data_IF_221232183160
#
_entry.id   IF_221232183160
#
_cell.length_a   1.000
_cell.length_b   1.000
_cell.length_c   1.000
_cell.angle_alpha   90.00
_cell.angle_beta   90.00
_cell.angle_gamma   90.00
#
_symmetry.space_group_name_H-M   'P 1'
#
loop_
_entity.id
_entity.type
_entity.pdbx_description
1 polymer ?
#
# COMPACT_ATOMS: atom_id res chain seq x y z
N UNK A 1 11.19 47.75 3.42
CA UNK A 1 10.01 47.26 4.03
C UNK A 1 9.51 46.11 3.32
N UNK A 2 10.35 45.49 3.77
CA UNK A 2 10.30 44.17 3.12
C UNK A 2 8.85 43.23 3.54
N UNK A 3 8.02 43.48 2.45
CA UNK A 3 7.03 42.38 2.37
C UNK A 3 7.51 40.62 2.03
N UNK A 4 7.51 40.06 3.70
CA UNK A 4 7.53 38.90 3.77
C UNK A 4 5.97 38.24 2.68
N UNK A 5 6.55 37.17 1.15
CA UNK A 5 5.50 36.47 0.77
C UNK A 5 5.56 35.13 1.06
N UNK A 6 5.05 35.02 2.20
CA UNK A 6 4.89 33.23 3.04
C UNK A 6 4.46 32.71 1.84
N UNK A 7 4.96 32.05 1.30
CA UNK A 7 4.66 30.46 0.67
C UNK A 7 3.82 29.82 1.07
N UNK A 8 2.63 29.36 0.74
CA UNK A 8 1.89 28.50 0.85
C UNK A 8 1.52 27.24 0.52
N UNK A 9 2.97 26.56 0.41
CA UNK A 9 2.87 25.00 -0.10
C UNK A 9 2.74 24.35 1.25
N UNK A 10 1.34 24.41 1.38
CA UNK A 10 0.69 22.95 2.13
C UNK A 10 1.45 21.90 2.28
N UNK A 11 1.52 21.19 2.67
CA UNK A 11 2.34 19.59 3.26
C UNK A 11 1.45 18.57 2.33
N UNK A 12 2.05 18.02 1.45
CA UNK A 12 1.18 16.57 0.97
C UNK A 12 0.48 15.81 1.63
N UNK A 13 1.16 16.02 3.07
CA UNK A 13 -0.19 14.95 4.00
C UNK A 13 -1.56 15.47 4.11
N UNK A 14 -1.22 17.49 4.29
CA UNK A 14 -2.38 18.19 4.34
C UNK A 14 -3.33 18.21 3.38
N UNK A 15 -2.65 18.75 2.58
CA UNK A 15 -3.62 17.90 0.98
C UNK A 15 -4.34 16.82 0.95
N UNK A 16 -3.44 16.14 1.57
CA UNK A 16 -4.56 14.37 1.12
C UNK A 16 -4.87 14.32 2.15
N UNK A 17 -4.94 14.75 3.65
CA UNK A 17 -5.72 15.23 4.69
C UNK A 17 -7.59 15.94 4.53
N UNK A 18 -7.10 16.93 3.65
CA UNK A 18 -8.40 17.63 2.98
C UNK A 18 -9.07 16.81 1.97
N UNK A 19 -8.51 16.08 0.99
CA UNK A 19 -9.09 15.41 0.17
C UNK A 19 -9.49 13.80 0.85
N UNK A 20 -9.80 13.32 1.77
CA UNK A 20 -9.92 12.20 2.28
C UNK A 20 -11.19 12.42 2.08
N UNK A 21 -11.92 13.13 2.84
CA UNK A 21 -13.28 12.86 3.42
C UNK A 21 -14.53 12.65 1.88
N UNK A 22 -13.84 13.55 1.44
CA UNK A 22 -14.58 13.97 -0.23
C UNK A 22 -14.28 12.12 -1.30
N UNK A 23 -13.20 11.77 -1.06
CA UNK A 23 -13.15 10.45 -1.60
C UNK A 23 -13.61 9.55 -0.94
N UNK A 24 -13.54 9.29 0.38
CA UNK A 24 -14.19 8.33 1.21
C UNK A 24 -15.98 8.35 1.27
N UNK A 25 -16.88 9.49 0.90
CA UNK A 25 -18.01 9.64 0.66
C UNK A 25 -18.41 9.11 -0.67
N UNK A 26 -17.80 9.26 -2.11
CA UNK A 26 -18.01 9.02 -3.38
C UNK A 26 -17.59 7.32 -2.76
N UNK A 27 -16.49 6.68 -2.35
CA UNK A 27 -15.83 5.59 -2.40
C UNK A 27 -17.06 4.78 -1.55
N UNK A 28 -17.64 5.23 -1.00
CA UNK A 28 -18.52 4.73 -0.54
C UNK A 28 -20.40 3.92 -1.28
N UNK A 29 -20.09 5.39 -1.91
CA UNK A 29 -21.94 5.62 -2.35
C UNK A 29 -21.42 5.20 -3.72
N UNK A 30 -20.50 4.55 -4.52
CA UNK A 30 -20.45 3.90 -5.65
C UNK A 30 -19.31 2.50 -6.22
N UNK A 31 -19.85 1.61 -6.08
CA UNK A 31 -19.30 0.44 -6.26
C UNK A 31 -18.55 0.19 -7.33
N UNK A 32 -18.92 0.71 -8.36
CA UNK A 32 -17.57 0.96 -9.12
C UNK A 32 -17.72 2.34 -9.67
N UNK A 33 -16.39 2.92 -10.21
CA UNK A 33 -16.89 4.50 -11.09
C UNK A 33 -16.72 5.54 -10.40
N UNK A 34 -16.34 5.37 -8.74
CA UNK A 34 -16.51 6.88 -8.20
C UNK A 34 -15.51 7.76 -7.97
N UNK A 35 -14.40 7.21 -9.03
CA UNK A 35 -13.65 8.82 -9.23
C UNK A 35 -14.24 9.52 -10.63
N UNK A 36 -14.85 8.65 -11.30
CA UNK A 36 -15.12 9.79 -12.69
C UNK A 36 -16.31 9.70 -11.80
N UNK A 37 -16.99 9.52 -11.53
CA UNK A 37 -18.37 10.12 -10.87
C UNK A 37 -18.12 11.86 -9.86
N UNK A 38 -17.13 11.88 -9.13
CA UNK A 38 -16.58 12.85 -8.15
C UNK A 38 -16.01 13.75 -9.26
N UNK A 39 -15.30 13.55 -9.97
CA UNK A 39 -14.86 14.20 -11.38
C UNK A 39 -15.43 14.99 -12.48
N UNK A 40 -16.37 14.11 -12.26
CA UNK A 40 -17.89 15.06 -13.39
C UNK A 40 -18.32 15.60 -12.55
N UNK A 41 -18.48 15.52 -11.31
CA UNK A 41 -19.40 16.51 -10.40
C UNK A 41 -18.40 17.84 -9.62
N UNK A 42 -17.18 17.35 -9.58
CA UNK A 42 -16.30 18.68 -9.09
C UNK A 42 -15.91 19.41 -10.84
N UNK A 43 -15.94 18.94 -11.77
CA UNK A 43 -16.21 20.09 -12.91
C UNK A 43 -17.37 20.92 -13.27
N UNK A 44 -18.54 20.46 -13.29
CA UNK A 44 -19.94 20.34 -12.65
C UNK A 44 -19.98 21.94 -12.18
N UNK A 45 -19.85 21.68 -11.12
CA UNK A 45 -19.54 22.63 -10.01
C UNK A 45 -18.54 24.23 -10.24
N UNK A 46 -17.32 23.66 -10.70
CA UNK A 46 -16.56 24.93 -11.35
C UNK A 46 -17.04 25.77 -12.59
N UNK A 47 -18.42 24.77 -13.38
CA UNK A 47 -19.16 25.63 -14.64
C UNK A 47 -20.33 26.33 -13.82
N UNK A 48 -20.79 26.25 -12.69
CA UNK A 48 -22.11 26.42 -11.99
C UNK A 48 -21.59 28.09 -11.12
N UNK A 49 -20.48 27.80 -10.64
CA UNK A 49 -19.48 28.93 -9.41
C UNK A 49 -19.06 29.89 -10.59
N UNK A 50 -19.06 29.43 -11.61
CA UNK A 50 -18.89 31.13 -12.75
C UNK A 50 -16.85 30.60 -12.80
N UNK A 51 -16.63 29.63 -12.65
CA UNK A 51 -15.05 30.06 -12.59
C UNK A 51 -14.60 30.70 -14.17
N UNK A 52 -13.94 31.08 -14.13
CA UNK A 52 -13.04 31.72 -15.63
C UNK A 52 -12.59 30.44 -16.51
N UNK A 53 -13.03 29.85 -17.92
CA UNK A 53 -12.86 28.95 -18.32
C UNK A 53 -13.67 27.17 -17.87
N UNK A 54 -14.64 27.54 -16.62
CA UNK A 54 -14.99 26.34 -16.07
C UNK A 54 -14.48 24.81 -15.71
N UNK A 55 -15.21 24.37 -15.37
CA UNK A 55 -14.78 22.38 -15.46
C UNK A 55 -13.99 22.26 -16.64
N UNK A 56 -13.59 22.74 -17.69
CA UNK A 56 -12.82 22.46 -18.71
C UNK A 56 -11.05 22.73 -18.44
N UNK A 57 -11.31 24.62 -17.56
CA UNK A 57 -10.28 24.63 -17.34
C UNK A 57 -9.69 23.85 -16.15
N UNK A 58 -10.68 23.65 -15.42
CA UNK A 58 -10.27 22.79 -13.74
C UNK A 58 -9.30 21.74 -14.23
N UNK A 59 -9.69 20.98 -15.49
CA UNK A 59 -8.96 19.59 -15.49
C UNK A 59 -7.65 19.50 -16.34
N UNK A 60 -7.92 20.65 -16.95
CA UNK A 60 -6.71 21.04 -17.74
C UNK A 60 -5.73 21.06 -16.68
N UNK A 61 -5.74 21.90 -15.71
CA UNK A 61 -5.02 22.63 -14.50
C UNK A 61 -4.55 21.01 -13.70
N UNK A 62 -5.63 20.36 -13.14
CA UNK A 62 -5.06 19.12 -12.48
C UNK A 62 -4.54 18.17 -13.29
N UNK A 63 -5.14 18.08 -14.59
CA UNK A 63 -3.93 17.28 -15.56
C UNK A 63 -2.43 17.92 -15.56
N UNK A 64 -2.05 18.80 -15.59
CA UNK A 64 -0.62 19.42 -15.71
C UNK A 64 0.29 19.55 -14.44
N UNK A 65 -0.66 19.98 -13.10
CA UNK A 65 -0.36 19.35 -12.10
C UNK A 65 0.22 17.65 -11.65
N UNK A 66 -0.61 17.04 -12.10
CA UNK A 66 -0.71 15.77 -11.80
C UNK A 66 0.64 15.01 -13.09
N UNK A 67 0.56 15.65 -14.01
CA UNK A 67 2.23 15.65 -14.63
C UNK A 67 3.36 16.36 -13.92
N UNK A 68 3.53 17.39 -13.27
CA UNK A 68 4.45 17.84 -12.76
C UNK A 68 4.48 17.02 -11.29
N UNK A 69 3.74 16.82 -10.95
CA UNK A 69 4.05 15.58 -9.73
C UNK A 69 4.55 14.26 -9.82
N UNK A 70 4.04 13.98 -11.45
CA UNK A 70 4.68 13.23 -11.59
C UNK A 70 6.56 12.63 -12.08
N UNK A 71 7.18 14.45 -12.10
CA UNK A 71 8.02 14.30 -12.17
C UNK A 71 8.77 14.91 -10.97
N UNK A 72 8.16 15.15 -10.14
CA UNK A 72 8.58 15.57 -9.02
C UNK A 72 9.11 14.53 -7.60
N UNK A 73 7.83 13.96 -8.03
CA UNK A 73 7.82 12.91 -7.15
C UNK A 73 7.17 11.19 -8.11
N UNK A 74 8.21 10.72 -9.12
CA UNK A 74 8.29 10.13 -9.33
C UNK A 74 7.60 8.73 -8.99
N UNK A 75 6.34 8.02 -9.21
CA UNK A 75 5.87 6.93 -8.97
C UNK A 75 6.68 5.52 -8.76
N UNK A 76 7.40 5.67 -7.35
CA UNK A 76 8.15 4.14 -8.02
C UNK A 76 7.27 3.59 -7.73
N UNK A 77 7.75 2.60 -8.87
CA UNK A 77 7.30 0.71 -9.09
C UNK A 77 7.10 0.18 -8.15
N UNK A 78 5.84 -0.39 -7.31
CA UNK A 78 5.77 -1.06 -6.29
C UNK A 78 6.93 -2.32 -6.52
N UNK A 79 8.05 -2.22 -5.29
CA UNK A 79 8.75 -2.92 -5.97
C UNK A 79 8.39 -4.34 -5.49
N UNK A 80 9.03 -5.37 -6.83
CA UNK A 80 8.37 -6.42 -6.36
C UNK A 80 9.03 -6.89 -5.59
N UNK A 81 8.83 -7.94 -3.87
CA UNK A 81 9.07 -8.27 -2.67
C UNK A 81 9.69 -9.43 -3.13
N UNK A 82 10.90 -9.50 -2.57
CA UNK A 82 12.39 -10.50 -3.02
C UNK A 82 12.01 -11.73 -2.22
N UNK A 83 11.26 -11.93 -0.77
CA UNK A 83 10.75 -12.81 0.12
C UNK A 83 9.57 -12.61 0.50
N UNK A 84 8.97 -13.78 0.10
CA UNK A 84 7.45 -13.85 0.88
C UNK A 84 7.22 -15.06 2.02
N UNK A 85 6.35 -14.38 3.29
CA UNK A 85 6.37 -15.26 4.34
C UNK A 85 4.67 -16.17 3.98
N UNK A 86 4.60 -16.72 4.82
CA UNK A 86 3.44 -17.35 3.90
C UNK A 86 2.96 -18.18 5.26
N UNK A 87 1.53 -18.32 5.43
CA UNK A 87 0.74 -19.89 6.62
C UNK A 87 0.49 -20.57 5.34
N UNK A 88 -0.38 -21.66 5.94
CA UNK A 88 -1.62 -22.68 5.28
C UNK A 88 -2.59 -23.09 6.55
N UNK A 89 -3.84 -22.56 6.82
CA UNK A 89 -4.32 -23.07 7.58
C UNK A 89 -5.35 -24.54 7.25
N UNK A 90 -5.46 -24.57 5.63
CA UNK A 90 -6.29 -25.29 5.23
C UNK A 90 -5.68 -25.22 3.80
N UNK A 91 -4.72 -25.84 3.32
CA UNK A 91 -4.05 -26.26 1.72
C UNK A 91 -3.76 -24.98 1.33
N UNK A 92 -4.61 -24.33 0.88
CA UNK A 92 -3.87 -22.80 0.24
C UNK A 92 -3.01 -21.78 1.02
N UNK A 93 -2.05 -21.14 0.52
CA UNK A 93 -0.80 -20.17 1.26
C UNK A 93 -1.59 -19.35 0.98
N UNK A 94 -1.27 -18.71 1.96
CA UNK A 94 -1.96 -17.16 2.14
C UNK A 94 -0.32 -16.60 2.75
N UNK A 95 -0.46 -15.07 1.88
CA UNK A 95 1.37 -14.18 2.45
C UNK A 95 0.50 -13.42 3.54
N UNK A 96 1.09 -13.12 4.42
CA UNK A 96 0.99 -12.37 5.45
C UNK A 96 1.92 -11.48 5.87
N UNK A 97 3.38 -11.28 4.71
CA UNK A 97 4.41 -10.69 4.85
C UNK A 97 5.14 -10.65 3.81
N UNK A 98 5.65 -9.29 3.89
CA UNK A 98 6.36 -9.34 2.24
C UNK A 98 8.18 -8.37 2.47
N UNK A 99 8.88 -8.70 2.54
CA UNK A 99 10.34 -8.82 2.77
C UNK A 99 10.68 -8.07 1.38
N UNK A 100 11.42 -6.66 1.01
CA UNK A 100 12.03 -6.18 0.06
C UNK A 100 13.35 -6.76 -0.37
N UNK A 101 14.17 -5.81 -1.28
CA UNK A 101 15.40 -6.24 -1.58
C UNK A 101 16.69 -5.97 -0.66
N UNK A 102 16.36 -5.29 0.40
CA UNK A 102 16.81 -4.76 1.89
C UNK A 102 16.44 -5.57 3.31
N UNK A 103 15.51 -6.14 3.23
CA UNK A 103 14.66 -7.39 4.07
C UNK A 103 15.92 -8.18 3.77
N UNK A 104 16.23 -8.81 5.01
CA UNK A 104 16.20 -10.33 5.10
C UNK A 104 15.55 -11.53 5.02
N UNK A 105 15.93 -12.90 4.63
CA UNK A 105 15.01 -14.00 4.81
C UNK A 105 14.42 -14.18 6.30
N UNK A 106 15.61 -13.51 7.60
CA UNK A 106 15.08 -13.50 8.98
C UNK A 106 14.00 -12.71 8.87
N UNK A 107 14.07 -11.43 8.29
CA UNK A 107 12.75 -10.69 8.89
C UNK A 107 11.96 -10.66 8.77
N UNK A 108 11.59 -11.46 7.48
CA UNK A 108 10.40 -12.20 7.35
C UNK A 108 10.19 -13.34 7.70
N UNK A 109 11.06 -14.49 8.02
CA UNK A 109 10.54 -15.22 8.66
C UNK A 109 9.89 -15.21 10.72
N UNK A 110 10.75 -14.12 11.06
CA UNK A 110 10.20 -13.48 12.03
C UNK A 110 8.67 -12.45 12.49
N UNK A 111 8.60 -12.45 11.19
CA UNK A 111 7.29 -11.61 11.44
C UNK A 111 5.78 -13.28 11.23
N UNK A 112 6.27 -14.24 11.16
CA UNK A 112 5.01 -15.02 10.93
C UNK A 112 4.96 -15.78 12.60
N UNK A 113 5.54 -14.70 13.41
CA UNK A 113 5.86 -15.71 14.86
C UNK A 113 4.64 -15.30 15.57
N UNK A 114 3.49 -14.68 15.19
CA UNK A 114 2.78 -13.91 16.12
C UNK A 114 1.51 -15.47 15.87
N UNK A 115 1.62 -15.78 14.44
CA UNK A 115 1.32 -16.65 13.48
C UNK A 115 1.71 -18.16 14.08
N UNK A 116 2.59 -18.37 14.49
CA UNK A 116 2.80 -19.50 14.96
C UNK A 116 2.55 -19.73 16.44
N UNK A 117 2.59 -18.92 16.99
CA UNK A 117 2.09 -19.24 18.86
C UNK A 117 0.51 -19.12 18.85
N UNK A 118 -0.26 -18.28 17.46
CA UNK A 118 -1.64 -19.09 17.08
C UNK A 118 -2.01 -20.16 16.73
N UNK A 119 -0.95 -20.96 16.38
CA UNK A 119 -0.86 -22.28 15.91
C UNK A 119 -0.77 -23.13 16.92
N UNK A 120 -0.34 -22.57 18.05
CA UNK A 120 -0.02 -23.25 19.46
C UNK A 120 1.80 -23.87 19.41
N UNK A 121 2.30 -22.72 18.22
CA UNK A 121 3.64 -23.47 18.84
C UNK A 121 4.29 -22.81 20.63
N UNK A 122 5.26 -23.16 21.14
CA UNK A 122 5.71 -22.86 22.41
C UNK A 122 6.60 -21.61 21.84
N UNK A 123 6.98 -20.64 22.47
CA UNK A 123 7.22 -19.30 22.21
C UNK A 123 9.01 -19.50 22.57
N UNK A 124 9.64 -20.47 23.18
CA UNK A 124 11.32 -21.24 23.45
C UNK A 124 11.29 -21.82 22.02
N UNK A 125 10.45 -22.28 21.64
CA UNK A 125 10.82 -23.02 20.09
C UNK A 125 10.88 -22.33 19.02
N UNK A 126 9.94 -20.87 18.95
CA UNK A 126 10.06 -20.24 17.68
C UNK A 126 11.24 -19.50 17.39
N UNK A 127 12.45 -19.64 18.21
CA UNK A 127 13.38 -19.08 17.61
C UNK A 127 14.15 -19.77 16.50
N UNK A 128 14.12 -21.23 16.73
CA UNK A 128 14.68 -22.27 15.78
C UNK A 128 13.92 -22.45 14.54
N UNK A 129 13.09 -22.66 15.01
CA UNK A 129 11.69 -22.79 14.10
C UNK A 129 12.04 -21.07 12.77
N UNK A 130 12.35 -20.26 13.44
CA UNK A 130 12.81 -18.78 12.51
C UNK A 130 13.33 -19.68 11.90
N UNK A 131 14.86 -20.08 12.48
CA UNK A 131 15.99 -20.46 11.62
C UNK A 131 16.11 -21.41 10.45
N UNK A 132 14.58 -22.54 10.67
CA UNK A 132 14.49 -23.33 9.72
C UNK A 132 13.87 -22.90 8.52
N UNK A 133 12.71 -21.78 8.91
CA UNK A 133 12.32 -21.29 8.03
C UNK A 133 13.09 -19.99 7.07
N UNK A 134 14.40 -19.86 7.83
CA UNK A 134 15.04 -19.34 6.59
C UNK A 134 15.90 -19.85 5.79
N UNK A 135 16.41 -21.19 6.38
CA UNK A 135 17.15 -22.17 5.39
C UNK A 135 15.67 -22.82 4.26
N UNK A 136 14.68 -22.46 4.92
CA UNK A 136 13.46 -22.70 3.51
C UNK A 136 12.98 -23.73 3.94
N UNK A 137 12.56 -24.65 5.37
CA UNK A 137 11.89 -25.14 5.82
C UNK A 137 10.39 -25.17 5.08
N UNK A 138 9.47 -26.38 5.80
CA UNK A 138 8.19 -25.59 5.84
C UNK A 138 7.88 -26.36 6.98
N UNK A 139 7.28 -25.86 7.79
CA UNK A 139 7.19 -26.09 9.24
C UNK A 139 5.67 -26.12 9.36
N UNK A 140 5.38 -27.50 10.55
CA UNK A 140 3.29 -27.78 10.19
C UNK A 140 3.62 -28.26 11.85
N UNK A 141 2.23 -27.00 11.82
CA UNK A 141 2.15 -27.14 13.47
C UNK A 141 1.01 -28.40 13.74
N UNK A 142 1.23 -28.71 14.55
CA UNK A 142 0.32 -30.03 15.60
C UNK A 142 -0.93 -29.95 15.22
N UNK A 143 -1.70 -28.58 15.28
CA UNK A 143 -3.23 -28.41 14.33
C UNK A 143 -3.40 -28.21 13.14
N UNK A 144 -2.14 -28.71 12.20
CA UNK A 144 -2.27 -28.57 10.51
C UNK A 144 -1.47 -27.14 9.92
N UNK A 145 -1.33 -26.49 10.72
CA UNK A 145 -0.98 -24.94 10.16
C UNK A 145 0.50 -25.49 10.04
N UNK A 146 0.39 -25.09 7.94
CA UNK A 146 1.67 -24.83 7.91
C UNK A 146 2.53 -23.43 7.84
N UNK A 147 3.49 -23.47 7.80
CA UNK A 147 4.45 -22.13 7.59
C UNK A 147 5.74 -22.08 6.57
N UNK A 148 5.93 -21.21 5.73
CA UNK A 148 7.44 -21.15 4.97
C UNK A 148 7.81 -20.01 4.51
N UNK A 149 8.67 -19.61 4.55
CA UNK A 149 9.76 -18.69 3.86
C UNK A 149 10.00 -18.70 2.26
N UNK A 150 9.33 -18.51 1.34
CA UNK A 150 9.82 -18.15 -0.25
C UNK A 150 10.75 -17.06 -0.49
N UNK A 151 11.20 -16.90 -1.53
CA UNK A 151 11.84 -16.57 -2.93
C UNK A 151 10.63 -15.83 -3.35
N UNK A 152 9.91 -14.73 -3.54
CA UNK A 152 8.91 -14.60 -4.45
C UNK A 152 9.44 -15.16 -6.01
N UNK A 153 8.86 -16.00 -6.57
CA UNK A 153 8.81 -16.47 -7.93
C UNK A 153 8.62 -15.51 -9.10
N UNK A 154 7.88 -14.04 -8.77
CA UNK A 154 7.73 -12.67 -10.09
C UNK A 154 9.53 -12.10 -9.70
N UNK A 155 10.47 -12.41 -8.91
CA UNK A 155 11.34 -12.10 -9.10
C UNK A 155 12.37 -13.10 -9.76
N UNK A 156 11.96 -14.20 -10.20
CA UNK A 156 13.13 -15.48 -11.01
C UNK A 156 12.29 -15.36 -12.43
N UNK A 157 12.13 -14.22 -12.98
CA UNK A 157 12.01 -13.76 -14.70
C UNK A 157 13.03 -13.19 -15.15
#
# INVERSE_FOLDING_TARGET
MTTDSTDPHLSLTAFAELARPAWELYAKASADGAIATLISDLAHLADIEGEPGGGRRVLRLARTEYLEDLRRYPVVAPKVPRYLGQFSPEGDWITIVEGDATAERADVANCLWVQMQRAGLHTDEIPAHVEDLVRGAVLTADNGTRFRVIDNPACSG
#
